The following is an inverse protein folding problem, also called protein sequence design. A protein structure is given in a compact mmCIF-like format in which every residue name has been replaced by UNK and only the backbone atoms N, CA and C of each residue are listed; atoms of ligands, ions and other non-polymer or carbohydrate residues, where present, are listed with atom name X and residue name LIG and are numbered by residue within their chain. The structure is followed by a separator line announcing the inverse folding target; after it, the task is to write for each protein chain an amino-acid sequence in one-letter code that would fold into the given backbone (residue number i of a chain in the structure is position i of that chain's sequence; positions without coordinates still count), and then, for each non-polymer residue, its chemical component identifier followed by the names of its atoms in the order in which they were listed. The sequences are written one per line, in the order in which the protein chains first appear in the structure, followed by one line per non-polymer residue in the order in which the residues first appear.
data_IF_109582195209
#
_entry.id   IF_109582195209
#
_cell.length_a   1.000
_cell.length_b   1.000
_cell.length_c   1.000
_cell.angle_alpha   90.00
_cell.angle_beta   90.00
_cell.angle_gamma   90.00
#
_symmetry.space_group_name_H-M   'P 1'
#
loop_
_entity.id
_entity.type
_entity.pdbx_description
1 polymer ?
#
# COMPACT_ATOMS: atom_id res chain seq x y z
N UNK A 1 9.99 30.98 -8.57
CA UNK A 1 9.77 29.54 -7.98
C UNK A 1 9.04 28.32 -7.21
N UNK A 2 8.14 29.09 -6.83
CA UNK A 2 6.83 28.29 -5.99
C UNK A 2 5.63 28.24 -7.22
N UNK A 3 5.86 29.27 -8.14
CA UNK A 3 4.85 28.97 -9.33
C UNK A 3 5.35 28.28 -10.56
N UNK A 4 6.69 27.76 -10.86
CA UNK A 4 7.53 27.23 -11.51
C UNK A 4 7.21 25.64 -10.78
N UNK A 5 7.49 25.49 -9.76
CA UNK A 5 7.32 24.30 -9.03
C UNK A 5 5.96 23.61 -9.01
N UNK A 6 4.98 24.62 -9.06
CA UNK A 6 3.32 23.91 -9.23
C UNK A 6 3.40 23.86 -10.70
N UNK A 7 3.64 25.18 -11.60
CA UNK A 7 3.50 24.73 -13.10
C UNK A 7 4.13 23.58 -13.81
N UNK A 8 5.31 23.00 -12.84
CA UNK A 8 6.46 21.52 -13.65
C UNK A 8 5.98 20.69 -12.74
N UNK A 9 5.46 20.64 -11.51
CA UNK A 9 4.05 19.63 -10.84
C UNK A 9 3.13 19.35 -11.84
N UNK A 10 2.57 20.10 -12.07
CA UNK A 10 1.46 20.15 -13.54
C UNK A 10 1.60 20.24 -15.03
N UNK A 11 3.03 20.54 -15.13
CA UNK A 11 3.31 20.22 -16.42
C UNK A 11 3.99 19.04 -16.79
N UNK A 12 4.08 18.12 -15.60
CA UNK A 12 4.39 16.92 -16.43
C UNK A 12 3.94 16.19 -17.50
N UNK A 13 5.16 17.08 -19.11
CA UNK A 13 4.38 16.71 -20.55
C UNK A 13 3.94 14.98 -20.82
N UNK A 14 3.60 14.76 -20.13
CA UNK A 14 3.65 13.18 -20.21
C UNK A 14 2.88 12.30 -19.14
N UNK A 15 1.83 13.19 -18.25
CA UNK A 15 0.87 11.92 -17.69
C UNK A 15 -0.24 12.09 -18.34
N UNK A 16 -0.93 11.10 -18.53
CA UNK A 16 -2.47 10.13 -19.31
C UNK A 16 -2.96 11.86 -18.94
N UNK A 17 -3.82 11.80 -20.03
CA UNK A 17 -5.25 12.65 -20.13
C UNK A 17 -5.72 12.26 -19.02
N UNK A 18 -6.54 13.05 -17.99
CA UNK A 18 -7.66 12.79 -17.16
C UNK A 18 -8.58 11.27 -17.64
N UNK A 19 -8.66 10.44 -16.72
CA UNK A 19 -9.59 9.29 -17.40
C UNK A 19 -11.24 9.62 -17.18
N UNK A 20 -11.58 9.76 -18.65
CA UNK A 20 -12.88 10.09 -19.02
C UNK A 20 -14.26 9.01 -18.37
N UNK A 21 -15.22 9.47 -18.28
CA UNK A 21 -16.61 8.63 -17.57
C UNK A 21 -15.87 7.28 -18.18
N UNK A 22 -16.15 5.94 -17.43
CA UNK A 22 -16.02 4.74 -17.53
C UNK A 22 -16.55 4.18 -18.72
N UNK A 23 -17.40 4.82 -19.96
CA UNK A 23 -18.00 4.26 -20.59
C UNK A 23 -17.19 4.78 -22.11
N UNK A 24 -16.32 5.42 -22.23
CA UNK A 24 -15.58 5.67 -22.98
C UNK A 24 -13.76 5.85 -23.25
N UNK A 25 -13.30 5.63 -22.38
CA UNK A 25 -12.07 5.43 -22.03
C UNK A 25 -11.24 3.86 -21.93
N UNK A 26 -11.06 3.43 -22.84
CA UNK A 26 -10.56 1.60 -23.43
C UNK A 26 -9.57 1.34 -21.50
N UNK A 27 -9.04 2.64 -21.17
CA UNK A 27 -8.29 2.09 -19.58
C UNK A 27 -9.09 2.18 -18.48
N UNK A 28 -9.96 2.49 -18.94
CA UNK A 28 -11.19 2.61 -17.13
C UNK A 28 -11.30 0.84 -17.24
N UNK A 29 -11.03 0.15 -18.50
CA UNK A 29 -12.01 -1.10 -17.85
C UNK A 29 -11.13 -2.21 -17.43
N UNK A 30 -9.75 -2.25 -17.59
CA UNK A 30 -8.92 -2.42 -16.53
C UNK A 30 -8.36 -2.01 -14.90
N UNK A 31 -8.31 -0.71 -15.28
CA UNK A 31 -7.93 0.25 -14.09
C UNK A 31 -8.51 0.83 -13.40
N UNK A 32 -10.09 0.96 -13.23
CA UNK A 32 -11.07 2.47 -12.63
C UNK A 32 -11.31 1.76 -11.55
N UNK A 33 -11.20 0.19 -11.12
CA UNK A 33 -10.72 0.20 -9.41
C UNK A 33 -9.98 0.34 -8.60
N UNK A 34 -8.40 0.19 -9.01
CA UNK A 34 -7.38 0.09 -8.15
C UNK A 34 -6.88 1.88 -8.38
N UNK A 35 -7.26 2.15 -9.09
CA UNK A 35 -6.30 3.86 -9.75
C UNK A 35 -7.47 4.86 -10.05
N UNK A 36 -8.67 4.81 -9.97
CA UNK A 36 -9.68 5.80 -10.43
C UNK A 36 -9.14 7.58 -9.79
N UNK A 37 -9.22 7.89 -10.86
CA UNK A 37 -8.76 9.93 -10.41
C UNK A 37 -8.95 10.23 -9.64
N UNK A 38 -9.79 10.42 -8.61
CA UNK A 38 -10.19 11.03 -7.71
C UNK A 38 -9.43 10.84 -6.54
N UNK A 39 -7.86 10.12 -6.75
CA UNK A 39 -6.58 11.23 -6.26
C UNK A 39 -6.54 12.21 -6.36
N UNK A 40 -5.05 12.46 -5.48
CA UNK A 40 -4.41 13.77 -5.16
C UNK A 40 -3.89 14.46 -6.82
N UNK A 41 -4.37 13.95 -7.69
CA UNK A 41 -4.15 13.99 -9.23
C UNK A 41 -5.47 14.72 -10.23
N UNK A 42 -6.88 14.69 -9.35
CA UNK A 42 -8.21 14.34 -9.78
C UNK A 42 -8.48 15.85 -10.48
N UNK A 43 -9.39 15.33 -11.71
CA UNK A 43 -9.41 16.30 -12.78
C UNK A 43 -10.01 17.81 -12.70
N UNK A 44 -10.53 17.89 -11.44
CA UNK A 44 -11.36 19.00 -11.15
C UNK A 44 -10.68 19.49 -10.08
N UNK A 45 -9.70 20.64 -10.55
CA UNK A 45 -8.79 21.36 -9.44
C UNK A 45 -10.04 22.65 -9.34
N UNK A 46 -11.01 22.69 -8.83
CA UNK A 46 -12.17 23.73 -7.89
C UNK A 46 -11.24 24.77 -7.79
N UNK A 47 -11.66 26.10 -8.46
CA UNK A 47 -10.94 27.69 -7.77
C UNK A 47 -10.73 27.92 -6.44
N UNK A 48 -11.55 27.31 -5.71
CA UNK A 48 -11.22 26.85 -3.88
C UNK A 48 -9.87 26.32 -3.92
N UNK A 49 -9.60 24.98 -4.44
CA UNK A 49 -8.76 23.99 -3.99
C UNK A 49 -7.44 24.79 -4.92
N UNK A 50 -7.70 25.61 -6.10
CA UNK A 50 -6.08 26.51 -6.31
C UNK A 50 -5.45 27.83 -5.71
N UNK A 51 -6.98 28.64 -5.21
CA UNK A 51 -6.68 30.05 -4.16
C UNK A 51 -6.35 29.14 -2.80
N UNK A 52 -6.42 27.84 -2.32
CA UNK A 52 -6.09 27.48 -0.89
C UNK A 52 -4.43 26.67 -0.98
N UNK A 53 -4.15 26.10 -1.97
CA UNK A 53 -2.77 25.67 -2.24
C UNK A 53 -2.12 27.03 -2.82
N UNK A 54 -2.90 28.09 -3.09
CA UNK A 54 -1.53 29.16 -3.52
C UNK A 54 -1.43 29.88 -2.17
N UNK A 55 -2.60 30.11 -1.18
CA UNK A 55 -2.67 31.27 -0.03
C UNK A 55 -2.17 29.99 1.20
N UNK A 56 -2.19 28.43 1.06
CA UNK A 56 -1.88 27.46 2.56
C UNK A 56 -0.32 27.42 1.84
N UNK A 57 0.00 26.65 0.31
CA UNK A 57 0.98 26.17 0.11
C UNK A 57 2.76 26.88 0.59
N UNK A 58 2.45 28.16 0.58
CA UNK A 58 3.71 29.22 1.09
C UNK A 58 4.22 28.95 2.04
N UNK A 59 3.49 28.54 2.97
CA UNK A 59 4.00 28.14 4.16
C UNK A 59 3.35 26.95 5.18
N UNK A 60 2.27 26.68 5.26
CA UNK A 60 1.37 25.48 6.20
C UNK A 60 2.22 24.26 5.91
N UNK A 61 2.63 23.48 5.13
CA UNK A 61 3.82 22.45 4.80
C UNK A 61 5.07 22.70 4.99
N UNK A 62 5.33 23.99 5.41
CA UNK A 62 7.11 23.97 5.62
C UNK A 62 6.57 24.17 7.33
N UNK A 63 5.51 25.06 8.16
CA UNK A 63 5.40 24.75 9.37
C UNK A 63 5.34 23.44 10.12
N UNK A 64 4.43 22.44 9.11
CA UNK A 64 4.09 21.23 9.94
C UNK A 64 5.26 20.16 9.19
N UNK A 65 5.90 20.50 8.20
CA UNK A 65 7.06 19.22 7.80
C UNK A 65 7.73 19.88 9.07
N UNK A 66 8.25 21.04 8.96
CA UNK A 66 9.06 21.86 10.15
C UNK A 66 9.19 20.93 11.62
N UNK A 67 8.10 21.42 11.75
CA UNK A 67 7.51 20.83 13.57
C UNK A 67 7.77 19.04 13.48
N UNK A 68 7.15 18.37 12.48
CA UNK A 68 7.23 16.76 12.35
C UNK A 68 8.73 16.31 12.58
N UNK A 69 9.55 17.10 11.65
CA UNK A 69 11.02 17.19 12.13
C UNK A 69 11.67 17.12 13.33
N UNK A 70 11.26 18.04 13.70
CA UNK A 70 11.46 18.79 15.11
C UNK A 70 11.25 17.77 16.20
N UNK A 71 9.70 17.03 16.03
CA UNK A 71 9.81 15.80 16.64
C UNK A 71 10.04 14.79 16.64
N UNK A 72 10.40 14.29 15.29
CA UNK A 72 11.04 13.03 15.14
C UNK A 72 12.67 13.17 15.69
N UNK A 73 13.32 14.84 15.37
CA UNK A 73 14.76 14.68 16.06
C UNK A 73 14.69 14.42 18.04
N UNK A 74 13.42 14.93 18.22
CA UNK A 74 13.44 14.85 19.51
C UNK A 74 13.29 13.22 20.15
N UNK A 75 12.12 12.80 19.57
CA UNK A 75 12.43 10.89 19.87
C UNK A 75 13.70 10.66 19.23
N UNK A 76 13.86 11.13 18.52
CA UNK A 76 15.48 10.10 17.80
C UNK A 76 16.10 10.31 19.43
N UNK A 77 16.53 11.32 19.78
CA UNK A 77 17.26 11.62 21.21
C UNK A 77 17.01 11.35 22.58
N UNK A 78 15.63 11.16 22.50
CA UNK A 78 14.98 10.60 23.24
C UNK A 78 15.64 9.32 23.45
N UNK A 79 14.92 8.63 22.56
CA UNK A 79 15.44 7.22 22.32
C UNK A 79 16.84 7.09 23.07
N UNK A 80 18.23 7.94 22.29
CA UNK A 80 19.43 7.16 22.51
C UNK A 80 19.65 7.85 24.01
N UNK A 81 19.09 8.70 24.69
CA UNK A 81 18.72 8.70 26.48
C UNK A 81 18.62 7.49 26.98
N UNK A 82 17.05 6.99 26.98
CA UNK A 82 16.57 5.59 27.20
C UNK A 82 17.16 4.23 26.91
N UNK A 83 17.95 4.44 26.35
CA UNK A 83 18.76 3.20 25.49
C UNK A 83 20.59 3.48 25.87
N UNK A 84 20.69 4.09 26.85
CA UNK A 84 21.98 4.67 26.88
C UNK A 84 23.14 5.05 25.74
N UNK A 85 22.87 5.13 24.97
CA UNK A 85 23.24 5.27 23.66
C UNK A 85 24.15 3.72 23.62
N UNK A 86 23.36 3.18 23.71
CA UNK A 86 24.17 1.66 22.50
C UNK A 86 23.78 2.01 21.45
N UNK A 87 24.96 2.33 20.54
CA UNK A 87 25.03 2.84 19.04
C UNK A 87 24.25 1.96 18.35
N UNK A 88 23.76 2.69 17.80
CA UNK A 88 22.04 3.18 17.56
C UNK A 88 21.65 1.93 16.39
N UNK A 89 22.66 0.55 15.81
CA UNK A 89 22.39 -0.32 15.22
C UNK A 89 23.54 -0.56 14.56
N UNK A 90 24.41 -2.13 15.76
CA UNK A 90 24.94 -2.51 15.74
C UNK A 90 24.37 -3.93 15.82
N UNK A 91 23.31 -4.89 15.09
CA UNK A 91 22.71 -5.55 14.78
C UNK A 91 22.51 -6.28 16.15
N UNK A 92 22.43 -5.68 17.48
CA UNK A 92 21.73 -6.27 19.13
C UNK A 92 20.49 -6.38 18.91
N UNK A 93 19.82 -7.77 19.45
CA UNK A 93 18.62 -8.24 19.32
C UNK A 93 18.14 -6.72 20.23
N UNK A 94 16.93 -6.60 19.68
CA UNK A 94 15.99 -5.13 20.26
C UNK A 94 15.43 -6.25 21.81
N UNK A 95 15.45 -5.14 22.80
CA UNK A 95 15.25 -5.47 24.08
C UNK A 95 13.67 -6.38 23.99
N UNK A 96 13.12 -7.14 24.60
CA UNK A 96 11.89 -7.86 24.49
C UNK A 96 10.94 -6.94 25.09
N UNK A 97 9.44 -7.28 24.36
CA UNK A 97 8.47 -6.32 24.56
C UNK A 97 8.17 -5.91 26.06
N UNK A 98 8.12 -7.03 27.06
CA UNK A 98 8.37 -6.59 28.71
C UNK A 98 9.41 -5.76 28.99
N UNK A 99 10.73 -5.26 28.51
CA UNK A 99 11.13 -4.36 28.94
C UNK A 99 10.92 -2.84 29.61
N UNK A 100 11.33 -2.77 30.43
CA UNK A 100 10.55 -1.02 30.82
C UNK A 100 10.85 -0.10 30.10
N UNK A 101 12.10 -0.06 29.68
CA UNK A 101 12.10 1.01 28.28
C UNK A 101 11.56 0.96 27.24
N UNK A 102 11.56 -0.54 26.89
CA UNK A 102 10.18 -0.63 25.63
C UNK A 102 8.94 -0.19 26.05
N UNK A 103 8.27 -0.52 27.39
CA UNK A 103 7.20 -0.28 28.09
C UNK A 103 7.28 1.56 28.15
N UNK A 104 8.14 2.37 28.67
CA UNK A 104 7.96 3.66 28.24
C UNK A 104 8.03 4.27 27.02
N UNK A 105 8.98 3.80 25.98
CA UNK A 105 9.31 4.04 25.05
C UNK A 105 8.02 3.95 23.90
N UNK A 106 7.06 3.09 24.12
CA UNK A 106 5.72 2.56 23.38
C UNK A 106 4.39 3.68 23.85
N UNK A 107 4.63 3.97 25.16
CA UNK A 107 3.64 4.77 25.94
C UNK A 107 4.01 6.09 25.02
N UNK A 108 5.47 6.54 25.35
CA UNK A 108 5.81 8.26 25.07
C UNK A 108 5.49 8.29 23.42
N UNK A 109 5.75 7.27 22.84
CA UNK A 109 5.65 7.14 21.05
C UNK A 109 4.18 7.41 20.97
N UNK A 110 3.24 6.12 21.62
CA UNK A 110 1.22 6.72 21.00
C UNK A 110 1.62 8.41 21.08
N UNK A 111 2.02 8.62 22.47
CA UNK A 111 1.84 10.13 22.68
C UNK A 111 2.24 11.09 21.44
N UNK A 112 3.65 10.92 20.68
CA UNK A 112 4.34 11.24 19.75
C UNK A 112 3.63 11.14 18.87
N UNK A 113 3.17 9.73 17.81
CA UNK A 113 1.73 9.59 16.97
C UNK A 113 0.93 10.38 16.81
N UNK A 114 0.25 10.57 18.00
CA UNK A 114 -0.73 11.60 18.49
C UNK A 114 -0.60 12.80 18.01
N UNK A 115 0.42 13.42 18.38
CA UNK A 115 0.92 15.08 18.54
C UNK A 115 1.23 15.02 16.82
N UNK A 116 2.27 14.22 16.40
CA UNK A 116 2.75 14.26 14.60
C UNK A 116 1.59 14.23 14.09
N UNK A 117 0.67 13.64 14.29
CA UNK A 117 -1.00 13.70 13.26
C UNK A 117 -1.71 15.11 13.40
N UNK A 118 -1.89 15.41 14.71
CA UNK A 118 -2.60 16.29 14.94
C UNK A 118 -2.03 17.97 14.66
N UNK A 119 -0.91 18.12 14.27
CA UNK A 119 0.61 18.75 13.89
C UNK A 119 0.62 18.77 12.57
N UNK A 120 0.21 17.84 11.71
CA UNK A 120 -0.22 18.00 10.58
C UNK A 120 -1.60 17.66 9.97
N UNK A 121 -2.89 18.06 11.08
CA UNK A 121 -4.11 18.94 10.82
C UNK A 121 -4.48 17.46 10.42
N UNK A 122 -4.32 16.09 11.06
CA UNK A 122 -5.39 14.94 10.72
C UNK A 122 -5.89 15.02 12.17
N UNK A 123 -7.29 14.70 11.80
CA UNK A 123 -8.27 14.45 13.24
C UNK A 123 -8.36 12.28 12.90
N UNK A 124 -7.79 12.34 13.76
CA UNK A 124 -8.23 10.67 13.81
C UNK A 124 -9.58 10.14 14.77
N UNK A 125 -10.49 10.01 14.28
CA UNK A 125 -11.55 8.90 14.95
C UNK A 125 -11.30 7.37 15.17
N UNK A 126 -11.58 6.74 16.49
CA UNK A 126 -11.20 5.15 16.90
C UNK A 126 -12.78 4.91 16.78
N UNK A 127 -12.92 3.57 16.00
CA UNK A 127 -14.12 2.90 16.83
C UNK A 127 -14.08 1.54 16.72
N UNK A 128 -14.84 0.68 17.52
CA UNK A 128 -14.32 -0.55 17.83
C UNK A 128 -13.75 -0.43 18.89
N UNK A 129 -13.26 -1.97 19.55
CA UNK A 129 -12.26 -2.04 20.03
C UNK A 129 -10.64 -2.65 19.79
N UNK A 130 -9.71 -3.25 19.91
CA UNK A 130 -8.92 -4.05 20.07
C UNK A 130 -9.01 -4.78 20.93
N UNK A 131 -8.99 -6.23 20.22
CA UNK A 131 -8.95 -7.29 21.41
C UNK A 131 -7.60 -7.75 21.84
N UNK A 132 -6.21 -7.86 22.56
CA UNK A 132 -5.47 -7.97 22.72
C UNK A 132 -4.65 -9.51 23.14
N UNK A 133 -5.83 -10.30 23.57
CA UNK A 133 -5.79 -11.53 24.32
C UNK A 133 -6.90 -12.31 23.35
N UNK A 134 -6.65 -13.19 22.86
CA UNK A 134 -7.59 -14.32 22.13
C UNK A 134 -7.56 -15.36 23.55
N UNK A 135 -8.37 -16.28 23.52
CA UNK A 135 -8.89 -17.20 24.54
C UNK A 135 -7.50 -17.94 24.56
N UNK A 136 -6.97 -18.63 23.67
CA UNK A 136 -5.67 -18.82 24.26
C UNK A 136 -4.39 -18.21 24.26
N UNK A 137 -4.68 -16.91 24.88
CA UNK A 137 -3.59 -16.30 25.16
C UNK A 137 -2.54 -15.61 24.29
N UNK A 138 -2.81 -15.86 22.76
CA UNK A 138 -1.95 -14.91 22.00
C UNK A 138 -2.72 -13.74 21.61
N UNK A 139 -1.88 -12.78 21.09
CA UNK A 139 -2.13 -11.80 20.74
C UNK A 139 -2.17 -11.67 18.96
N UNK A 140 -3.41 -11.03 18.13
CA UNK A 140 -3.66 -11.76 16.82
C UNK A 140 -2.60 -10.57 15.87
N UNK A 141 -2.49 -11.32 15.23
CA UNK A 141 -1.98 -10.09 13.59
C UNK A 141 -2.71 -9.62 13.59
N UNK A 142 -2.34 -7.97 13.03
CA UNK A 142 -3.22 -6.53 12.81
C UNK A 142 -3.33 -6.89 11.54
N UNK A 143 -4.39 -6.99 10.34
CA UNK A 143 -4.42 -7.22 9.28
C UNK A 143 -5.61 -5.87 8.31
N UNK A 144 -4.66 -4.83 8.14
CA UNK A 144 -4.82 -3.48 7.51
C UNK A 144 -5.33 -3.43 6.23
N UNK A 145 -6.16 -2.67 5.51
CA UNK A 145 -5.87 -2.19 4.00
C UNK A 145 -4.83 -0.89 4.16
N UNK A 146 -4.38 -0.83 3.06
CA UNK A 146 -3.29 0.22 3.05
C UNK A 146 -3.69 1.25 2.52
N UNK A 147 -3.44 2.70 2.40
CA UNK A 147 -3.92 3.95 1.73
C UNK A 147 -2.98 4.65 1.83
N UNK A 148 -2.49 4.91 2.72
CA UNK A 148 -1.22 6.05 2.44
C UNK A 148 -0.53 5.81 3.55
N UNK A 149 0.68 6.52 3.70
CA UNK A 149 1.79 6.23 4.55
C UNK A 149 1.62 6.91 5.46
N UNK A 150 0.31 7.68 6.20
CA UNK A 150 -0.28 7.78 7.51
C UNK A 150 -0.60 6.73 8.52
N UNK A 151 -1.08 5.55 7.62
CA UNK A 151 -1.55 4.34 7.97
C UNK A 151 -0.74 4.03 8.89
N UNK A 152 0.46 4.13 8.98
CA UNK A 152 1.95 3.31 9.63
C UNK A 152 1.44 4.32 11.08
N UNK A 153 1.52 5.61 10.85
CA UNK A 153 1.60 6.39 12.03
C UNK A 153 0.29 6.49 13.26
N UNK A 154 -1.05 5.79 12.34
CA UNK A 154 -2.00 5.94 12.97
C UNK A 154 -2.12 4.67 14.04
N UNK A 155 -1.76 3.53 13.10
CA UNK A 155 -1.57 2.06 13.67
C UNK A 155 -0.64 2.39 14.68
N UNK A 156 0.37 2.70 14.96
CA UNK A 156 1.48 2.98 16.02
C UNK A 156 1.12 4.28 16.96
N UNK A 157 0.10 5.31 16.48
CA UNK A 157 -0.30 5.77 17.46
C UNK A 157 -1.47 4.79 18.49
N UNK A 158 -2.12 4.14 17.87
CA UNK A 158 -3.14 2.77 18.62
C UNK A 158 -2.03 1.86 18.77
N UNK A 159 -0.71 1.75 19.26
CA UNK A 159 -0.12 0.97 19.83
C UNK A 159 0.45 -0.50 18.94
N UNK A 160 0.74 -0.26 17.60
CA UNK A 160 0.83 -1.46 16.63
C UNK A 160 2.08 -1.16 16.11
N UNK A 161 2.56 -2.16 16.03
CA UNK A 161 3.86 -2.17 16.25
C UNK A 161 4.56 -3.37 14.82
N UNK A 162 5.77 -4.01 14.79
CA UNK A 162 5.88 -4.72 14.24
C UNK A 162 5.48 -5.01 12.91
N UNK A 163 5.57 -3.55 11.62
CA UNK A 163 5.43 -3.78 10.14
C UNK A 163 6.46 -4.03 9.59
N UNK A 164 5.92 -4.57 8.34
CA UNK A 164 6.70 -4.80 7.80
C UNK A 164 7.16 -4.18 6.23
N UNK A 165 8.63 -3.98 6.10
CA UNK A 165 8.58 -2.70 5.06
C UNK A 165 10.57 -3.11 4.64
N UNK A 166 10.47 -2.35 3.72
CA UNK A 166 11.53 -2.63 2.52
C UNK A 166 13.12 -2.13 3.46
N UNK A 167 14.23 -2.79 3.72
CA UNK A 167 15.39 -3.07 4.33
C UNK A 167 15.77 -1.49 3.52
N UNK A 168 15.47 -0.81 2.61
CA UNK A 168 16.32 0.26 2.14
C UNK A 168 15.34 1.46 2.48
N UNK A 169 14.60 1.01 3.22
CA UNK A 169 14.35 2.31 4.59
C UNK A 169 15.09 2.85 5.54
N UNK A 170 15.85 1.64 6.20
CA UNK A 170 16.43 1.78 7.22
C UNK A 170 18.13 2.37 7.02
N UNK A 171 18.03 2.90 5.21
CA UNK A 171 19.53 3.75 5.21
C UNK A 171 19.46 5.07 5.78
N UNK A 172 18.57 5.42 5.40
CA UNK A 172 18.07 7.19 6.53
C UNK A 172 17.74 6.88 8.23
N UNK A 173 19.21 8.00 8.86
CA UNK A 173 19.62 7.85 10.10
C UNK A 173 17.84 7.97 11.20
N UNK A 174 17.14 8.66 10.44
CA UNK A 174 16.02 9.05 11.66
C UNK A 174 15.05 7.69 11.21
N UNK A 175 14.57 7.41 9.91
CA UNK A 175 14.02 6.35 9.43
C UNK A 175 14.31 4.71 10.15
N UNK A 176 15.34 4.78 9.92
CA UNK A 176 16.00 3.68 10.93
C UNK A 176 15.63 3.77 12.34
N UNK A 177 15.74 4.67 13.20
CA UNK A 177 15.23 5.25 14.29
C UNK A 177 14.07 4.46 14.91
N UNK A 178 12.87 5.15 13.98
CA UNK A 178 11.58 4.32 14.37
C UNK A 178 11.19 2.88 13.53
N UNK A 179 12.08 2.86 12.58
CA UNK A 179 12.25 1.06 12.40
C UNK A 179 12.65 0.46 13.16
N UNK A 180 13.37 0.63 14.24
CA UNK A 180 13.99 -0.31 15.07
C UNK A 180 12.69 0.11 16.60
N UNK A 181 12.30 1.46 16.95
CA UNK A 181 11.53 1.31 17.93
C UNK A 181 9.90 0.69 17.84
N UNK A 182 9.53 0.76 16.37
CA UNK A 182 8.53 0.05 15.97
C UNK A 182 8.41 -1.19 15.69
N UNK A 183 9.81 -2.06 15.77
CA UNK A 183 10.32 -3.60 15.42
C UNK A 183 9.84 -3.95 14.26
N UNK A 184 10.29 -2.58 13.26
CA UNK A 184 9.43 -3.19 11.96
C UNK A 184 10.54 -4.33 11.10
N UNK A 185 9.79 -5.21 10.72
CA UNK A 185 10.50 -6.22 9.85
C UNK A 185 10.94 -6.08 8.91
N UNK A 186 12.32 -5.54 8.54
CA UNK A 186 12.98 -5.59 6.96
C UNK A 186 13.40 -6.44 6.25
N UNK A 187 12.88 -6.37 5.38
CA UNK A 187 12.54 -7.68 4.26
C UNK A 187 13.56 -7.20 3.03
N UNK A 188 14.65 -8.14 2.37
CA UNK A 188 15.44 -8.10 1.31
C UNK A 188 14.62 -8.78 0.15
N UNK A 189 13.90 -7.74 -0.80
CA UNK A 189 13.84 -8.38 -2.51
C UNK A 189 15.10 -9.58 -2.91
N UNK A 190 15.90 -10.02 -2.91
CA UNK A 190 17.03 -10.27 -3.77
C UNK A 190 16.82 -11.76 -3.71
N UNK A 191 16.71 -12.27 -2.88
CA UNK A 191 16.95 -14.02 -2.63
C UNK A 191 15.05 -15.16 -2.14
N UNK A 192 15.47 -15.90 -3.12
CA UNK A 192 14.04 -16.88 -2.98
C UNK A 192 14.28 -17.29 -1.18
N UNK A 193 15.57 -17.45 -0.61
CA UNK A 193 15.59 -17.92 0.87
C UNK A 193 15.51 -16.59 1.67
N UNK A 194 15.01 -15.50 1.11
CA UNK A 194 14.84 -14.01 1.70
C UNK A 194 12.38 -14.12 2.07
N UNK A 195 12.19 -15.23 1.39
CA UNK A 195 10.57 -15.33 1.48
C UNK A 195 10.57 -16.28 2.70
N UNK A 196 10.99 -17.60 2.74
CA UNK A 196 10.93 -18.52 4.21
C UNK A 196 11.17 -17.75 4.95
N UNK A 197 12.89 -17.19 4.73
CA UNK A 197 12.76 -16.28 6.28
C UNK A 197 12.41 -15.21 6.61
N UNK A 198 11.50 -14.77 6.13
CA UNK A 198 10.39 -13.98 6.30
C UNK A 198 9.07 -14.37 6.86
N UNK A 199 8.43 -15.21 6.50
CA UNK A 199 7.68 -16.03 7.27
C UNK A 199 8.15 -16.70 8.40
N UNK A 200 9.01 -17.03 8.61
CA UNK A 200 9.77 -18.11 9.80
C UNK A 200 9.95 -16.53 10.58
N UNK A 201 10.31 -15.16 10.27
CA UNK A 201 10.00 -14.35 11.27
C UNK A 201 8.50 -13.37 11.68
N UNK A 202 7.73 -13.54 10.70
CA UNK A 202 6.63 -13.71 11.11
C UNK A 202 5.98 -14.31 12.20
N UNK A 203 5.87 -15.50 11.74
CA UNK A 203 5.10 -17.18 12.58
C UNK A 203 6.28 -17.01 14.00
N UNK A 204 7.32 -16.53 14.05
CA UNK A 204 7.94 -16.61 15.27
C UNK A 204 7.59 -15.15 16.06
N UNK A 205 7.39 -14.18 15.57
CA UNK A 205 6.73 -13.17 16.19
C UNK A 205 5.01 -13.26 16.82
N UNK A 206 4.36 -13.90 16.07
CA UNK A 206 3.44 -14.40 16.12
C UNK A 206 3.47 -15.46 17.50
N UNK A 207 4.18 -15.95 17.67
CA UNK A 207 4.00 -17.46 18.61
C UNK A 207 5.30 -17.20 19.79
N UNK A 208 6.10 -15.88 19.65
CA UNK A 208 6.55 -15.37 21.09
C UNK A 208 5.87 -14.08 21.77
N UNK A 209 5.58 -14.46 23.05
CA UNK A 209 4.50 -13.60 23.99
C UNK A 209 5.78 -12.29 24.57
N UNK A 210 6.91 -12.02 24.48
CA UNK A 210 8.13 -11.36 24.38
C UNK A 210 8.47 -10.39 23.23
N UNK A 211 7.69 -10.90 21.80
CA UNK A 211 7.56 -9.95 20.77
C UNK A 211 5.78 -9.49 20.19
N UNK A 212 6.32 -8.16 20.18
CA UNK A 212 4.62 -7.55 19.68
C UNK A 212 4.10 -8.04 18.31
N UNK A 213 2.76 -8.63 18.17
CA UNK A 213 2.16 -8.98 17.19
C UNK A 213 2.44 -8.43 15.81
N UNK A 214 2.34 -9.02 14.61
CA UNK A 214 3.07 -8.24 13.92
C UNK A 214 1.71 -7.34 12.90
N UNK A 215 1.60 -5.90 12.43
CA UNK A 215 1.13 -5.34 11.69
C UNK A 215 1.14 -5.47 10.64
N UNK A 216 0.34 -5.89 9.54
CA UNK A 216 0.59 -5.76 8.19
C UNK A 216 -0.47 -5.61 7.08
N UNK A 217 -0.37 -5.44 6.16
CA UNK A 217 -0.71 -4.36 5.05
C UNK A 217 -1.04 -5.59 3.56
N UNK A 218 -1.84 -6.60 3.65
CA UNK A 218 -1.74 -7.75 2.96
C UNK A 218 -1.98 -6.99 1.77
N UNK A 219 -2.32 -6.38 1.40
CA UNK A 219 -2.55 -5.79 -0.61
C UNK A 219 -1.08 -5.58 -1.03
N UNK A 220 -0.08 -5.47 0.14
CA UNK A 220 1.45 -5.20 -0.25
C UNK A 220 1.33 -3.93 -1.63
N UNK A 221 0.92 -3.36 -1.36
CA UNK A 221 0.72 -1.78 -1.80
C UNK A 221 -0.12 -1.02 -1.08
N UNK A 222 -0.68 0.54 -1.36
CA UNK A 222 -1.33 1.30 -0.81
C UNK A 222 -2.85 1.39 -2.47
N UNK A 223 -3.94 1.77 -2.05
CA UNK A 223 -4.77 2.01 -3.27
C UNK A 223 -5.76 3.39 -2.61
N UNK A 224 -7.01 3.85 -3.37
CA UNK A 224 -7.39 4.73 -3.30
C UNK A 224 -7.96 4.98 -2.18
N UNK A 225 -8.12 3.87 -1.38
CA UNK A 225 -8.92 3.70 -0.49
C UNK A 225 -10.97 3.37 -0.27
N UNK A 226 -10.94 3.32 -1.71
CA UNK A 226 -12.36 2.91 -2.42
C UNK A 226 -11.99 1.45 -2.46
N UNK A 227 -11.38 0.54 -2.89
CA UNK A 227 -10.97 -0.56 -3.44
C UNK A 227 -9.84 -1.57 -2.68
N UNK A 228 -10.19 -2.32 -2.18
CA UNK A 228 -9.18 -3.49 -1.84
C UNK A 228 -8.75 -4.39 -3.12
N UNK A 229 -7.66 -4.25 -3.12
CA UNK A 229 -6.67 -5.28 -3.53
C UNK A 229 -6.86 -6.86 -3.46
N UNK A 230 -6.53 -7.81 -3.81
CA UNK A 230 -6.46 -9.24 -3.44
C UNK A 230 -5.22 -9.62 -2.40
N UNK A 231 -5.57 -9.67 -1.03
CA UNK A 231 -4.97 -10.04 0.13
C UNK A 231 -3.62 -11.18 -0.36
N UNK A 232 -2.72 -11.06 0.06
CA UNK A 232 -1.66 -12.32 0.01
C UNK A 232 -1.75 -13.13 0.75
N UNK A 233 -1.33 -14.40 0.72
CA UNK A 233 -2.00 -15.40 1.42
C UNK A 233 -0.60 -15.35 2.53
N UNK A 234 0.69 -14.75 2.54
CA UNK A 234 1.69 -15.14 3.46
C UNK A 234 1.54 -15.11 5.04
N UNK A 235 0.53 -14.33 5.28
CA UNK A 235 0.47 -14.66 6.95
C UNK A 235 -0.83 -15.78 7.06
N UNK A 236 -1.73 -15.25 6.43
CA UNK A 236 -2.83 -16.36 7.01
C UNK A 236 -2.36 -18.04 6.52
N UNK A 237 -0.93 -18.51 5.91
CA UNK A 237 -0.68 -19.22 6.02
C UNK A 237 -0.77 -20.16 7.57
N UNK A 238 -0.32 -19.26 8.41
CA UNK A 238 -0.81 -19.59 9.88
C UNK A 238 -1.45 -20.25 10.41
N UNK A 239 -2.68 -20.11 9.87
CA UNK A 239 -4.08 -20.34 10.15
C UNK A 239 -4.69 -19.99 11.51
N UNK A 240 -4.40 -19.04 11.86
CA UNK A 240 -4.21 -18.52 13.48
C UNK A 240 -5.44 -17.15 13.29
N UNK A 241 -6.34 -17.15 13.95
CA UNK A 241 -7.41 -15.93 14.34
C UNK A 241 -6.39 -14.69 14.14
N UNK A 242 -7.24 -13.62 13.23
CA UNK A 242 -6.60 -11.91 12.94
C UNK A 242 -7.22 -11.05 13.26
N UNK A 243 -6.91 -10.11 13.45
CA UNK A 243 -7.31 -8.51 13.89
C UNK A 243 -7.80 -7.88 12.75
N UNK A 244 -8.94 -7.78 11.62
CA UNK A 244 -8.70 -6.72 10.73
C UNK A 244 -9.12 -5.58 11.27
N UNK A 245 -8.80 -4.41 10.45
CA UNK A 245 -8.68 -3.51 11.04
C UNK A 245 -9.18 -2.40 9.58
N UNK A 246 -10.16 -1.60 9.84
CA UNK A 246 -10.35 -0.48 8.35
C UNK A 246 -10.05 0.74 8.30
N UNK A 247 -8.74 1.49 7.68
CA UNK A 247 -8.46 2.68 7.62
C UNK A 247 -9.39 3.16 6.54
N UNK A 248 -10.52 4.25 7.12
CA UNK A 248 -11.14 5.18 6.13
C UNK A 248 -10.67 6.39 6.36
N UNK A 249 -10.60 7.21 5.26
CA UNK A 249 -10.30 8.70 5.21
C UNK A 249 -11.08 9.31 4.44
N UNK A 250 -12.58 9.65 5.01
CA UNK A 250 -13.43 10.79 4.91
C UNK A 250 -12.81 12.14 4.05
N UNK A 251 -13.15 12.31 2.95
CA UNK A 251 -12.72 13.52 2.09
C UNK A 251 -13.73 14.35 1.28
N UNK A 252 -13.93 15.51 1.08
CA UNK A 252 -14.29 16.14 0.34
C UNK A 252 -13.78 16.55 -1.30
N UNK A 253 -12.42 16.95 -0.91
CA UNK A 253 -12.25 17.63 -2.06
C UNK A 253 -10.10 17.10 -2.06
N UNK A 254 -10.03 16.61 -1.07
CA UNK A 254 -8.74 15.83 -1.26
C UNK A 254 -8.17 14.97 -0.49
N UNK A 255 -8.11 13.51 -1.50
CA UNK A 255 -7.80 12.03 -0.73
C UNK A 255 -6.34 11.88 -0.22
N UNK A 256 -6.17 11.58 1.04
CA UNK A 256 -4.56 11.37 1.55
C UNK A 256 -4.38 9.85 0.75
N UNK A 257 -5.05 9.21 0.18
CA UNK A 257 -4.64 8.23 -0.64
C UNK A 257 -3.19 8.60 -1.46
N UNK A 258 -1.89 7.42 -1.17
CA UNK A 258 -0.61 7.31 -2.04
C UNK A 258 -0.97 6.32 -3.02
N UNK A 259 -1.55 6.46 -4.45
CA UNK A 259 -1.69 5.62 -4.96
C UNK A 259 -0.63 6.19 -6.31
N UNK A 260 -1.46 7.03 -7.13
CA UNK A 260 -1.10 7.27 -8.69
C UNK A 260 0.05 8.60 -8.77
N UNK A 261 0.03 8.91 -7.04
CA UNK A 261 1.17 10.41 -7.39
C UNK A 261 2.64 9.92 -6.60
N UNK A 262 3.76 11.13 -6.92
CA UNK A 262 4.61 11.23 -6.30
C UNK A 262 4.56 11.12 -4.43
N UNK A 263 5.37 10.55 -3.72
CA UNK A 263 5.08 11.28 -2.42
C UNK A 263 5.36 12.53 -2.29
N UNK A 264 6.53 13.35 -2.66
CA UNK A 264 6.59 14.29 -2.83
C UNK A 264 5.14 15.57 -2.80
N UNK A 265 4.53 15.33 -3.50
CA UNK A 265 2.85 15.23 -4.25
C UNK A 265 1.73 15.45 -3.55
N UNK A 266 1.80 14.20 -2.93
CA UNK A 266 0.76 13.47 -1.62
C UNK A 266 1.14 14.33 -0.22
N UNK A 267 2.39 14.25 -0.27
CA UNK A 267 2.99 15.25 1.26
C UNK A 267 2.09 16.57 0.71
N UNK A 268 2.73 17.35 0.13
CA UNK A 268 2.47 18.51 -0.21
C UNK A 268 0.96 18.85 0.14
N UNK A 269 -0.02 17.82 -0.97
CA UNK A 269 -1.43 18.36 -1.31
C UNK A 269 -1.95 18.21 0.43
N UNK A 270 -1.44 17.01 1.17
CA UNK A 270 -1.93 16.52 2.79
C UNK A 270 -1.60 17.49 3.12
N UNK A 271 -0.26 18.00 3.80
CA UNK A 271 -0.34 19.29 4.62
C UNK A 271 -0.44 19.95 4.22
N UNK A 272 -0.79 20.78 3.19
CA UNK A 272 -1.66 22.31 2.52
C UNK A 272 -2.99 21.76 2.98
N UNK A 273 -4.02 20.71 3.34
CA UNK A 273 -4.88 20.55 3.97
C UNK A 273 -5.23 21.15 5.34
N UNK A 274 -6.27 22.18 5.66
CA UNK A 274 -6.16 22.72 7.12
C UNK A 274 -6.80 21.35 7.64
N UNK A 275 -7.80 20.76 7.42
CA UNK A 275 -8.37 19.16 8.09
C UNK A 275 -8.29 18.49 7.21
N UNK A 276 -7.10 17.14 7.53
CA UNK A 276 -7.71 15.43 7.34
C UNK A 276 -8.14 14.87 8.57
N UNK A 277 -9.83 14.06 7.36
CA UNK A 277 -10.01 12.93 9.01
C UNK A 277 -9.61 11.67 8.16
N UNK A 278 -9.46 11.24 9.32
CA UNK A 278 -8.74 9.32 9.37
C UNK A 278 -9.70 8.89 10.15
N UNK A 279 -10.15 7.42 10.19
CA UNK A 279 -11.21 6.97 10.59
C UNK A 279 -10.51 5.93 10.70
N UNK A 280 -10.54 5.16 12.04
CA UNK A 280 -9.80 4.18 12.17
C UNK A 280 -11.31 2.60 12.64
N UNK A 281 -11.48 1.60 12.33
CA UNK A 281 -12.13 1.14 12.68
C UNK A 281 -11.62 -0.66 13.21
N UNK A 282 -12.00 -0.63 14.05
CA UNK A 282 -11.71 -2.42 14.92
C UNK A 282 -12.55 -3.34 14.42
N UNK A 283 -12.92 -3.90 13.51
CA UNK A 283 -13.40 -5.44 13.30
C UNK A 283 -13.41 -6.09 14.57
N UNK A 284 -14.26 -6.74 14.41
CA UNK A 284 -14.06 -8.44 15.01
C UNK A 284 -13.29 -9.07 15.10
N UNK A 285 -12.87 -9.73 15.85
CA UNK A 285 -11.45 -10.80 15.58
C UNK A 285 -12.12 -12.03 14.56
N UNK A 286 -11.23 -12.38 13.83
CA UNK A 286 -12.19 -13.55 12.63
C UNK A 286 -11.12 -14.39 12.52
N UNK A 287 -11.84 -15.42 12.80
CA UNK A 287 -11.39 -16.48 13.59
C UNK A 287 -11.47 -17.54 11.79
N UNK A 288 -10.43 -18.16 11.39
CA UNK A 288 -10.76 -19.26 10.41
C UNK A 288 -11.23 -20.85 10.64
N UNK A 289 -12.06 -20.92 9.61
CA UNK A 289 -12.76 -22.28 9.53
C UNK A 289 -11.93 -23.01 9.21
N UNK A 290 -11.96 -24.57 9.32
CA UNK A 290 -10.75 -25.79 8.97
C UNK A 290 -10.48 -26.04 7.49
N UNK A 291 -11.62 -25.15 6.76
CA UNK A 291 -11.15 -25.35 5.46
C UNK A 291 -10.44 -23.93 5.30
N UNK A 292 -10.57 -22.65 6.07
CA UNK A 292 -9.38 -21.75 5.47
C UNK A 292 -8.16 -21.78 6.24
N UNK A 293 -8.04 -22.39 7.43
CA UNK A 293 -6.89 -22.93 8.06
C UNK A 293 -5.97 -24.14 6.55
N UNK A 294 -6.35 -24.56 5.87
CA UNK A 294 -6.32 -25.76 5.01
C UNK A 294 -5.63 -24.68 4.00
N UNK A 295 -6.58 -23.77 3.58
CA UNK A 295 -6.31 -23.07 2.03
C UNK A 295 -6.47 -21.33 2.59
N UNK A 296 -5.07 -21.43 2.46
CA UNK A 296 -4.39 -19.32 3.13
C UNK A 296 -5.19 -19.02 1.90
N UNK A 297 -5.40 -19.04 0.44
CA UNK A 297 -6.15 -18.24 -0.18
C UNK A 297 -7.44 -17.77 0.08
N UNK A 298 -8.39 -18.92 0.56
CA UNK A 298 -9.52 -18.90 0.95
C UNK A 298 -9.75 -18.35 2.43
N UNK A 299 -8.57 -18.03 2.96
CA UNK A 299 -8.88 -17.47 4.21
C UNK A 299 -8.73 -15.92 4.09
N UNK A 300 -7.28 -15.52 3.69
CA UNK A 300 -7.23 -14.35 3.04
C UNK A 300 -8.15 -13.29 2.42
N UNK A 301 -9.45 -13.99 1.39
CA UNK A 301 -10.78 -13.85 0.84
C UNK A 301 -11.49 -13.81 1.61
N UNK A 302 -11.62 -14.72 3.15
CA UNK A 302 -12.96 -14.34 3.88
C UNK A 302 -12.60 -13.20 4.54
N UNK A 303 -11.33 -12.96 5.08
CA UNK A 303 -10.66 -11.49 5.51
C UNK A 303 -11.69 -10.67 5.21
N UNK A 304 -10.85 -10.82 3.49
CA UNK A 304 -11.45 -9.32 2.96
C UNK A 304 -12.12 -8.79 2.32
N UNK A 305 -13.26 -9.94 2.35
CA UNK A 305 -15.34 -10.12 2.13
C UNK A 305 -15.78 -9.20 3.35
N UNK A 306 -14.81 -9.69 4.99
CA UNK A 306 -15.85 -9.45 6.07
C UNK A 306 -15.63 -7.84 5.99
N UNK A 307 -14.20 -7.78 5.67
CA UNK A 307 -14.01 -5.75 5.70
C UNK A 307 -14.89 -5.12 4.49
N UNK A 308 -14.87 -5.55 3.35
CA UNK A 308 -15.74 -5.28 2.86
C UNK A 308 -17.58 -4.98 3.11
N UNK A 309 -18.19 -6.19 3.91
CA UNK A 309 -19.20 -6.20 4.93
C UNK A 309 -19.26 -5.90 5.81
N UNK A 310 -18.09 -5.30 6.28
CA UNK A 310 -18.23 -4.33 7.36
C UNK A 310 -18.33 -2.78 7.08
N UNK A 311 -18.08 -2.37 6.22
CA UNK A 311 -17.81 -0.96 5.55
C UNK A 311 -19.01 -1.14 5.18
N UNK A 312 -20.05 -1.72 4.56
CA UNK A 312 -21.20 -1.71 3.95
C UNK A 312 -22.34 -1.44 5.09
N UNK A 313 -22.15 -2.04 6.15
CA UNK A 313 -23.19 -1.57 7.69
C UNK A 313 -22.74 -0.54 7.99
N UNK A 314 -21.31 0.23 7.85
CA UNK A 314 -20.70 1.15 8.28
C UNK A 314 -21.01 2.48 7.37
N UNK A 315 -21.43 2.91 6.43
CA UNK A 315 -21.75 3.57 5.49
C UNK A 315 -20.13 4.01 4.62
N UNK A 316 -19.42 3.40 4.59
CA UNK A 316 -18.29 3.30 3.89
C UNK A 316 -17.99 2.78 2.65
N UNK A 317 -17.87 3.35 1.47
CA UNK A 317 -17.99 3.14 0.10
C UNK A 317 -16.11 2.47 -0.11
N UNK A 318 -16.48 1.33 -0.15
CA UNK A 318 -15.31 0.17 -0.32
C UNK A 318 -15.47 -1.03 -0.58
N UNK A 319 -14.99 -1.64 -1.60
CA UNK A 319 -15.18 -2.59 -2.80
C UNK A 319 -13.75 -3.49 -3.03
N UNK A 320 -14.25 -4.45 -3.80
CA UNK A 320 -13.03 -5.86 -3.45
C UNK A 320 -12.90 -5.03 -5.42
N UNK A 321 -11.47 -5.35 -5.75
CA UNK A 321 -11.05 -5.81 -7.24
C UNK A 321 -10.36 -7.01 -7.19
N UNK A 322 -10.07 -7.32 -8.16
CA UNK A 322 -9.31 -8.51 -8.97
C UNK A 322 -7.78 -7.54 -9.37
N UNK A 323 -7.85 -6.94 -9.57
CA UNK A 323 -6.38 -5.87 -9.71
C UNK A 323 -5.66 -6.82 -8.99
N UNK A 324 -4.32 -7.18 -9.28
CA UNK A 324 -3.34 -7.24 -8.80
C UNK A 324 -2.28 -6.01 -8.40
N UNK A 325 -0.90 -6.45 -7.63
CA UNK A 325 0.02 -5.19 -7.19
C UNK A 325 0.79 -5.44 -8.59
N UNK A 326 1.11 -6.44 -9.25
CA UNK A 326 1.91 -6.15 -10.59
C UNK A 326 1.45 -5.64 -11.83
N UNK A 327 -0.12 -5.99 -11.88
CA UNK A 327 -0.89 -4.87 -13.00
C UNK A 327 -1.21 -3.46 -12.58
N UNK A 328 -1.07 -3.49 -11.45
CA UNK A 328 -1.34 -1.70 -10.57
C UNK A 328 0.51 -1.09 -10.64
N UNK A 329 1.71 -1.94 -11.04
CA UNK A 329 2.87 -1.09 -11.20
C UNK A 329 2.73 -0.88 -12.33
N UNK A 330 2.55 -2.06 -13.41
CA UNK A 330 2.79 -1.67 -14.71
C UNK A 330 2.02 -0.54 -15.55
N UNK A 331 0.48 -0.56 -14.96
CA UNK A 331 -0.13 0.49 -14.79
C UNK A 331 0.34 2.39 -14.10
N UNK A 332 1.17 1.85 -13.11
CA UNK A 332 1.78 3.04 -12.54
C UNK A 332 3.18 3.70 -12.90
N UNK A 333 3.99 2.86 -13.86
CA UNK A 333 5.11 3.37 -15.24
C UNK A 333 4.58 4.11 -16.01
N UNK A 334 2.84 3.59 -16.40
CA UNK A 334 2.87 4.67 -17.33
C UNK A 334 2.15 5.32 -17.26
N UNK A 335 1.54 5.75 -16.02
CA UNK A 335 1.08 6.75 -15.82
C UNK A 335 2.53 7.59 -15.28
N UNK A 336 3.45 7.87 -14.91
CA UNK A 336 4.33 8.58 -14.76
C UNK A 336 5.40 8.58 -15.67
N UNK A 337 4.67 8.23 -17.14
CA UNK A 337 5.24 8.78 -18.51
C UNK A 337 6.77 7.39 -18.63
N UNK A 338 6.94 6.43 -17.74
CA UNK A 338 8.09 6.06 -18.30
C UNK A 338 8.10 4.64 -19.40
N UNK A 339 6.63 4.29 -19.40
CA UNK A 339 6.88 3.59 -20.35
C UNK A 339 5.28 4.04 -21.51
N UNK A 340 5.23 3.31 -22.61
CA UNK A 340 4.16 3.87 -23.34
C UNK A 340 2.70 3.21 -22.97
N UNK A 341 1.43 3.05 -23.63
CA UNK A 341 0.59 2.37 -23.34
C UNK A 341 0.38 1.12 -24.12
N UNK A 342 0.98 1.07 -25.47
CA UNK A 342 1.14 -0.02 -25.91
C UNK A 342 2.25 -0.97 -25.52
N UNK A 343 3.39 -0.45 -24.49
CA UNK A 343 4.31 -1.07 -23.71
C UNK A 343 3.45 -1.77 -22.39
N UNK A 344 2.59 -0.73 -21.99
CA UNK A 344 1.92 -1.57 -21.08
C UNK A 344 1.24 -2.59 -20.93
N UNK A 345 0.64 -2.61 -22.08
CA UNK A 345 -0.33 -4.23 -22.50
C UNK A 345 0.19 -5.15 -23.08
N UNK A 346 1.80 -4.94 -23.58
CA UNK A 346 2.18 -6.00 -23.53
C UNK A 346 3.00 -6.39 -22.69
N UNK A 347 3.55 -5.80 -21.53
CA UNK A 347 3.80 -5.82 -20.50
C UNK A 347 2.52 -7.41 -19.23
N UNK A 348 1.38 -6.34 -19.63
CA UNK A 348 0.21 -7.09 -19.04
C UNK A 348 -0.02 -8.33 -19.82
N UNK A 349 0.25 -8.19 -21.14
CA UNK A 349 -0.13 -9.69 -21.59
C UNK A 349 1.18 -10.86 -21.27
N UNK A 350 1.99 -10.56 -21.26
CA UNK A 350 3.39 -11.19 -21.20
C UNK A 350 2.98 -11.69 -19.32
N UNK A 351 2.73 -11.11 -18.48
CA UNK A 351 2.72 -11.19 -17.12
C UNK A 351 1.11 -12.68 -16.78
N UNK A 352 0.20 -11.95 -17.60
CA UNK A 352 -1.18 -13.11 -17.86
C UNK A 352 -0.33 -13.79 -18.52
N UNK A 353 0.22 -14.16 -20.06
CA UNK A 353 1.43 -15.92 -20.11
C UNK A 353 2.05 -16.05 -19.03
N UNK A 354 2.94 -15.51 -18.29
CA UNK A 354 3.73 -16.36 -17.41
C UNK A 354 2.96 -17.01 -15.97
N UNK A 355 1.75 -16.79 -15.94
CA UNK A 355 1.02 -16.54 -14.44
C UNK A 355 -0.67 -17.08 -14.64
N UNK A 356 -0.53 -17.86 -15.80
CA UNK A 356 -2.55 -17.87 -16.19
C UNK A 356 -3.01 -18.09 -14.86
N UNK A 357 -2.74 -18.75 -13.80
CA UNK A 357 -3.12 -19.76 -12.78
C UNK A 357 -3.73 -18.42 -11.62
N UNK A 358 -3.09 -17.10 -11.98
CA UNK A 358 -3.55 -16.31 -10.81
C UNK A 358 -4.66 -15.07 -11.40
N UNK A 359 -4.99 -15.53 -12.52
CA UNK A 359 -5.83 -14.57 -12.94
C UNK A 359 -7.08 -15.48 -13.15
N UNK A 360 -8.10 -14.48 -13.05
CA UNK A 360 -9.76 -15.09 -13.40
C UNK A 360 -9.99 -15.15 -15.17
N UNK A 361 -10.79 -15.96 -15.71
CA UNK A 361 -11.41 -16.11 -16.80
C UNK A 361 -11.69 -14.42 -17.62
N UNK A 362 -12.85 -13.84 -16.55
CA UNK A 362 -13.13 -12.87 -16.64
C UNK A 362 -11.96 -11.71 -17.20
N UNK A 363 -11.19 -11.84 -16.15
CA UNK A 363 -9.65 -10.48 -16.33
C UNK A 363 -9.11 -10.67 -17.52
N UNK A 364 -9.02 -12.07 -17.74
CA UNK A 364 -8.41 -12.35 -19.25
C UNK A 364 -8.78 -11.91 -20.27
N UNK A 365 -10.53 -12.05 -20.05
CA UNK A 365 -11.32 -11.59 -21.41
C UNK A 365 -11.58 -10.08 -21.48
N UNK A 366 -11.31 -9.28 -20.11
CA UNK A 366 -11.00 -7.77 -20.17
C UNK A 366 -9.92 -7.36 -20.43
N UNK A 367 -8.68 -8.10 -20.81
CA UNK A 367 -7.25 -7.63 -21.01
C UNK A 367 -7.59 -7.63 -22.64
N UNK A 368 -8.11 -8.69 -23.24
CA UNK A 368 -8.45 -9.32 -24.71
C UNK A 368 -9.20 -7.95 -25.20
N UNK A 369 -10.25 -8.04 -24.32
CA UNK A 369 -11.21 -6.44 -25.10
C UNK A 369 -10.03 -5.19 -24.73
N UNK A 370 -9.53 -5.06 -23.95
CA UNK A 370 -8.99 -3.75 -23.82
C UNK A 370 -7.99 -3.28 -24.74
N UNK A 371 -7.02 -4.58 -25.01
CA UNK A 371 -5.92 -4.54 -26.29
C UNK A 371 -6.63 -4.53 -27.85
N UNK A 372 -7.46 -5.41 -27.81
CA UNK A 372 -8.62 -4.93 -29.04
C UNK A 372 -9.18 -3.64 -29.36
N UNK A 373 -9.67 -2.96 -28.52
CA UNK A 373 -10.18 -1.64 -28.27
C UNK A 373 -8.80 -0.16 -28.48
N UNK A 374 -7.89 -0.84 -27.86
CA UNK A 374 -6.63 0.04 -27.76
C UNK A 374 -6.13 0.08 -29.21
N UNK A 375 -6.09 -1.09 -30.03
CA UNK A 375 -5.61 -1.27 -31.93
C UNK A 375 -6.63 -0.31 -32.17
N UNK A 376 -8.20 -0.68 -32.30
CA UNK A 376 -8.95 -0.18 -33.05
C UNK A 376 -9.03 1.44 -32.89
N UNK A 377 -8.29 2.11 -31.92
CA UNK A 377 -8.41 3.53 -31.11
C UNK A 377 -7.23 3.99 -31.62
N UNK A 378 -6.10 3.51 -32.06
CA UNK A 378 -5.07 3.62 -32.92
C UNK A 378 -3.83 4.16 -31.71
N UNK A 379 -4.23 3.88 -30.46
CA UNK A 379 -3.33 4.33 -29.34
C UNK A 379 -2.26 3.36 -28.66
N UNK A 380 -2.27 2.05 -29.87
CA UNK A 380 -1.38 1.19 -30.01
C UNK A 380 -0.15 1.96 -30.53
N UNK A 381 0.47 2.77 -30.53
CA UNK A 381 1.25 3.67 -31.51
C UNK A 381 2.42 2.79 -32.20
N UNK A 382 2.15 3.08 -33.76
CA UNK A 382 3.62 2.84 -34.34
C UNK A 382 5.05 1.82 -33.64
N UNK A 383 5.00 1.22 -33.29
CA UNK A 383 6.70 0.56 -32.94
C UNK A 383 6.96 -0.83 -33.81
N UNK A 384 7.75 -0.29 -34.69
CA UNK A 384 8.39 -1.23 -35.88
C UNK A 384 7.34 -2.74 -36.31
N UNK A 385 7.59 -2.58 -37.92
CA UNK A 385 7.22 -4.20 -38.44
C UNK A 385 8.32 -5.24 -37.05
N UNK A 386 7.60 -5.93 -36.61
CA UNK A 386 8.17 -7.48 -36.27
C UNK A 386 6.54 -8.50 -36.44
N UNK A 387 6.26 -8.54 -37.36
CA UNK A 387 5.21 -9.79 -37.45
C UNK A 387 3.63 -9.82 -36.67
N UNK A 388 3.18 -9.48 -36.94
CA UNK A 388 1.50 -9.69 -37.00
C UNK A 388 1.17 -10.45 -35.56
N UNK A 389 0.88 -10.01 -34.38
CA UNK A 389 0.26 -9.71 -33.38
C UNK A 389 -1.53 -9.30 -33.91
N UNK A 390 -1.53 -9.87 -35.15
CA UNK A 390 -3.22 -9.73 -35.68
C UNK A 390 -3.41 -11.09 -36.07
N UNK A 391 -2.76 -12.09 -35.85
CA UNK A 391 -3.13 -13.58 -35.96
C UNK A 391 -3.45 -13.82 -34.39
N UNK A 392 -3.35 -13.98 -33.51
CA UNK A 392 -3.86 -14.56 -32.00
C UNK A 392 -4.91 -14.31 -31.92
N UNK A 393 -5.58 -14.04 -32.93
CA UNK A 393 -7.00 -13.86 -32.63
C UNK A 393 -8.17 -15.17 -33.57
N UNK A 394 -6.93 -16.00 -34.14
CA UNK A 394 -7.41 -17.18 -34.75
C UNK A 394 -6.60 -18.55 -34.49
N UNK A 395 -6.31 -18.92 -33.26
CA UNK A 395 -5.90 -20.08 -33.30
C UNK A 395 -6.18 -20.99 -31.73
N UNK A 396 -7.66 -21.15 -31.62
CA UNK A 396 -7.07 -22.27 -30.41
C UNK A 396 -6.50 -23.59 -31.51
N UNK A 397 -5.36 -24.19 -30.82
CA UNK A 397 -5.36 -25.78 -31.26
C UNK A 397 -3.69 -25.52 -31.59
N UNK A 398 -3.17 -26.69 -31.49
CA UNK A 398 -1.69 -27.48 -31.18
C UNK A 398 -0.41 -26.95 -30.88
N UNK A 399 0.30 -27.92 -30.32
CA UNK A 399 0.97 -27.76 -29.58
C UNK A 399 2.40 -28.35 -30.62
N UNK A 400 3.47 -27.21 -30.21
CA UNK A 400 4.64 -27.97 -30.14
C UNK A 400 6.41 -26.68 -29.93
N UNK A 401 6.85 -27.08 -29.01
CA UNK A 401 8.16 -26.25 -28.71
C UNK A 401 9.45 -25.97 -29.57
N UNK A 402 10.01 -24.68 -29.20
CA UNK A 402 11.58 -24.76 -29.37
C UNK A 402 12.09 -23.39 -28.75
N UNK A 403 12.87 -23.75 -27.64
CA UNK A 403 14.27 -23.16 -27.49
C UNK A 403 14.78 -21.19 -27.59
N UNK A 404 15.10 -21.15 -26.49
CA UNK A 404 16.44 -19.89 -26.09
C UNK A 404 15.97 -18.90 -25.98
N UNK A 405 16.12 -17.96 -25.05
CA UNK A 405 16.57 -16.82 -24.87
C UNK A 405 16.23 -15.92 -23.25
N UNK A 406 17.51 -15.81 -22.62
CA UNK A 406 17.90 -15.59 -21.13
C UNK A 406 17.18 -15.30 -19.78
N UNK A 407 17.64 -15.93 -18.96
CA UNK A 407 16.92 -15.37 -17.53
C UNK A 407 16.61 -14.80 -17.19
N UNK A 408 15.50 -13.72 -16.57
CA UNK A 408 15.27 -12.73 -15.97
C UNK A 408 13.53 -12.89 -15.49
N UNK A 409 13.83 -12.91 -13.95
CA UNK A 409 12.85 -12.59 -12.83
C UNK A 409 11.77 -13.34 -12.15
N UNK A 410 12.75 -14.73 -11.56
CA UNK A 410 12.00 -15.43 -11.13
C UNK A 410 10.91 -15.05 -10.01
N UNK A 411 9.86 -15.20 -9.39
CA UNK A 411 9.37 -15.41 -8.34
C UNK A 411 9.36 -14.29 -7.08
N UNK A 412 9.07 -12.64 -6.96
CA UNK A 412 9.67 -11.58 -6.17
C UNK A 412 7.76 -11.64 -4.92
N UNK A 413 7.08 -12.80 -4.64
CA UNK A 413 5.55 -11.51 -4.59
C UNK A 413 5.23 -12.25 -3.77
N UNK A 414 5.57 -13.02 -2.72
CA UNK A 414 5.27 -13.76 -1.47
C UNK A 414 5.10 -13.11 -0.09
N UNK A 415 6.14 -11.76 -0.02
CA UNK A 415 6.58 -11.41 0.93
C UNK A 415 5.12 -11.09 2.48
N UNK A 416 4.41 -10.89 2.18
CA UNK A 416 3.16 -10.21 2.77
C UNK A 416 1.97 -10.59 2.88
#
# INVERSE_FOLDING_TARGET
MVGDILLRAYRTPKGPPPLRAPSSDVRALLFSSVMHYEGPLGPRFSIYETLKVILLGWWLPFVRLGGLLVIMIFYRLYAAIVFFNVAWASGKPMPPRNDWRMCLMRREMRIGCRTALRWCGIKTKIFGKYSPQLDDGWEPPVISNHTSYVDIVILAMQGHHAFVAKAGLAKAPIIRTFAALWQVVLVKRKAADSRTATQDQLRNRCFDHNAPSPTLFPEGSTTNGKWLMPFRPGIFRLGMPVQPVLLHYPHKRCNVAWDTCTISLSLWRCQTQVVNHAHLHYLPVYYPTDAEKADARLFAEGVRRAMVSYAETHDIELQTTETNVLEKLIYQDYCDGKISWGKALEDLQALYDARPDDFSEERKALLAETVRRSVADGDYGVLGQSDTMVDLVVKEGDVSSSDEGTPREDEADDIV
#
